data_IF_567162987136
#
_entry.id   IF_567162987136
#
_cell.length_a   1.000
_cell.length_b   1.000
_cell.length_c   1.000
_cell.angle_alpha   90.00
_cell.angle_beta   90.00
_cell.angle_gamma   90.00
#
_symmetry.space_group_name_H-M   'P 1'
#
loop_
_entity.id
_entity.type
_entity.pdbx_description
1 polymer ?
#
# COMPACT_ATOMS: atom_id res chain seq x y z
N UNK A 1 -19.83 25.25 6.10
CA UNK A 1 -20.43 24.77 6.46
C UNK A 1 -20.02 23.32 7.25
N UNK A 2 -20.78 23.74 8.65
CA UNK A 2 -20.67 22.77 10.13
C UNK A 2 -20.91 21.26 10.00
N UNK A 3 -20.10 20.58 9.46
CA UNK A 3 -20.11 19.02 9.38
C UNK A 3 -21.03 18.50 10.89
N UNK A 4 -21.80 18.07 11.04
CA UNK A 4 -22.56 17.36 11.89
C UNK A 4 -21.69 16.93 12.97
N UNK A 5 -21.39 16.77 13.80
CA UNK A 5 -20.94 16.21 15.14
C UNK A 5 -20.98 15.13 16.03
N UNK A 6 -21.46 14.17 15.01
CA UNK A 6 -21.37 13.05 15.22
C UNK A 6 -20.17 12.44 15.29
N UNK A 7 -19.50 12.60 16.22
CA UNK A 7 -18.56 12.01 16.93
C UNK A 7 -18.79 10.47 16.61
N UNK A 8 -18.42 9.35 16.16
CA UNK A 8 -18.50 8.30 16.82
C UNK A 8 -18.25 7.71 18.28
N UNK A 9 -18.72 7.02 18.89
CA UNK A 9 -18.93 7.45 20.14
C UNK A 9 -17.35 7.01 20.69
N UNK A 10 -16.25 6.13 19.86
CA UNK A 10 -15.30 6.22 20.47
C UNK A 10 -14.51 4.78 19.23
N UNK A 11 -13.87 6.42 18.56
CA UNK A 11 -12.68 5.97 17.65
C UNK A 11 -11.55 5.14 18.22
N UNK A 12 -11.32 4.19 17.96
CA UNK A 12 -10.35 3.60 18.61
C UNK A 12 -8.95 4.69 18.92
N UNK A 13 -8.18 4.15 19.64
CA UNK A 13 -7.15 4.65 19.73
C UNK A 13 -6.05 4.56 19.18
N UNK A 14 -5.07 5.53 18.36
CA UNK A 14 -4.32 5.02 17.50
C UNK A 14 -3.26 3.87 17.04
N UNK A 15 -2.96 3.31 16.40
CA UNK A 15 -2.14 2.07 16.55
C UNK A 15 -0.90 2.36 16.96
N UNK A 16 -0.38 1.35 17.09
CA UNK A 16 1.42 1.31 17.33
C UNK A 16 2.08 1.75 16.35
N UNK A 17 1.43 1.43 15.01
CA UNK A 17 2.01 1.78 13.76
C UNK A 17 1.85 3.13 13.71
N UNK A 18 0.71 3.59 13.64
CA UNK A 18 0.61 5.04 13.53
C UNK A 18 1.43 5.92 14.29
N UNK A 19 1.88 5.98 15.45
CA UNK A 19 2.40 6.68 16.48
C UNK A 19 3.83 6.29 15.80
N UNK A 20 4.54 5.20 15.26
CA UNK A 20 5.83 5.16 14.99
C UNK A 20 5.67 5.55 13.43
N UNK A 21 5.41 5.98 12.65
CA UNK A 21 5.09 6.68 11.27
C UNK A 21 5.66 7.63 11.09
N UNK A 22 4.55 8.77 12.32
CA UNK A 22 5.21 9.58 12.53
C UNK A 22 6.29 10.05 13.02
N UNK A 23 6.80 9.49 14.03
CA UNK A 23 8.50 9.68 14.24
C UNK A 23 9.66 8.81 13.08
N UNK A 24 9.10 8.58 11.98
CA UNK A 24 10.26 8.30 11.06
C UNK A 24 10.82 9.86 9.90
N UNK A 25 12.13 9.78 10.28
CA UNK A 25 13.14 10.90 9.52
C UNK A 25 12.59 11.25 8.22
N UNK A 26 12.33 12.19 7.78
CA UNK A 26 11.79 12.93 6.83
C UNK A 26 12.90 13.91 6.24
N UNK A 27 13.96 13.46 5.62
CA UNK A 27 15.15 14.31 5.01
C UNK A 27 15.08 14.54 3.78
N UNK A 28 13.89 13.70 3.10
CA UNK A 28 13.86 14.75 1.50
C UNK A 28 12.11 14.50 1.40
N UNK A 29 11.54 15.21 0.25
CA UNK A 29 10.46 14.94 -0.14
C UNK A 29 9.77 13.31 -0.81
N UNK A 30 10.31 12.97 -0.89
CA UNK A 30 10.22 11.36 -1.61
C UNK A 30 9.99 10.71 -0.87
N UNK A 31 10.49 10.49 0.39
CA UNK A 31 10.50 9.37 1.76
C UNK A 31 9.42 9.99 2.52
N UNK A 32 8.49 10.97 2.39
CA UNK A 32 7.73 11.66 3.21
C UNK A 32 6.24 10.18 2.67
N UNK A 33 5.76 9.81 4.21
CA UNK A 33 5.36 8.64 3.79
C UNK A 33 3.84 8.91 3.26
N UNK A 34 3.44 8.72 2.12
CA UNK A 34 1.90 9.13 1.74
C UNK A 34 1.73 8.07 0.93
N UNK A 35 0.29 7.35 0.66
CA UNK A 35 -0.25 6.82 -0.26
C UNK A 35 -1.35 7.25 -0.32
N UNK A 36 -1.82 6.78 -1.69
CA UNK A 36 -2.80 7.21 -2.24
C UNK A 36 -3.35 6.54 -3.67
N UNK A 37 -4.30 6.86 -4.73
CA UNK A 37 -4.06 6.53 -6.01
C UNK A 37 -4.53 7.03 -6.92
N UNK A 38 -4.05 7.14 -8.66
CA UNK A 38 -4.97 7.82 -9.71
C UNK A 38 -5.59 7.04 -10.17
N UNK A 39 -6.90 7.81 -10.29
CA UNK A 39 -8.14 7.28 -10.62
C UNK A 39 -8.15 7.86 -11.99
N UNK A 40 -7.99 7.03 -13.45
CA UNK A 40 -8.73 7.70 -14.41
C UNK A 40 -9.82 7.02 -14.62
N UNK A 41 -10.43 8.57 -15.33
CA UNK A 41 -12.28 8.51 -15.72
C UNK A 41 -12.40 8.79 -17.08
N UNK A 42 -13.45 7.73 -17.94
CA UNK A 42 -13.76 8.33 -19.39
C UNK A 42 -14.47 9.05 -19.30
N UNK A 43 -14.72 10.16 -19.47
CA UNK A 43 -15.92 11.59 -19.16
C UNK A 43 -15.41 12.90 -19.86
N UNK A 44 -16.23 13.70 -19.62
CA UNK A 44 -15.89 15.05 -19.30
C UNK A 44 -15.86 16.04 -17.63
N UNK A 45 -14.38 16.34 -17.70
CA UNK A 45 -13.76 16.81 -16.37
C UNK A 45 -14.76 17.82 -15.98
N UNK A 46 -15.33 17.61 -14.23
CA UNK A 46 -16.01 18.62 -13.96
C UNK A 46 -15.67 19.61 -13.12
N UNK A 47 -16.17 20.43 -13.38
CA UNK A 47 -16.21 21.46 -12.39
C UNK A 47 -15.37 21.33 -11.24
N UNK A 48 -14.13 21.87 -10.47
CA UNK A 48 -13.81 21.55 -9.29
C UNK A 48 -14.72 21.77 -8.25
N UNK A 49 -15.31 22.45 -8.14
CA UNK A 49 -16.59 22.69 -7.28
C UNK A 49 -17.63 21.44 -6.80
N UNK A 50 -17.59 21.20 -8.34
CA UNK A 50 -19.09 19.36 -8.17
C UNK A 50 -17.89 18.32 -7.72
N UNK A 51 -16.74 17.92 -7.72
CA UNK A 51 -15.98 17.41 -7.26
C UNK A 51 -15.75 17.47 -5.48
N UNK A 52 -15.56 18.71 -5.52
CA UNK A 52 -15.34 19.05 -3.91
C UNK A 52 -16.98 19.06 -3.18
N UNK A 53 -17.87 19.62 -3.39
CA UNK A 53 -19.32 19.41 -3.19
C UNK A 53 -19.61 17.74 -2.72
N UNK A 54 -19.46 16.88 -3.80
CA UNK A 54 -19.16 15.40 -3.89
C UNK A 54 -18.98 14.75 -2.67
N UNK A 55 -17.40 15.03 -2.58
CA UNK A 55 -16.80 14.40 -1.64
C UNK A 55 -17.30 15.13 -0.18
N UNK A 56 -17.29 16.84 0.42
CA UNK A 56 -18.11 17.08 1.49
C UNK A 56 -18.87 16.63 1.88
N UNK A 57 -19.69 16.31 0.88
CA UNK A 57 -21.30 15.38 1.25
C UNK A 57 -20.79 14.01 2.29
N UNK A 58 -19.65 13.57 1.72
CA UNK A 58 -19.45 11.75 1.99
C UNK A 58 -18.30 12.15 3.09
N UNK A 59 -17.82 13.13 3.85
CA UNK A 59 -16.76 13.15 4.73
C UNK A 59 -17.72 12.78 6.25
N UNK A 60 -18.87 12.98 6.09
CA UNK A 60 -19.26 12.38 7.32
C UNK A 60 -19.35 11.11 7.65
N UNK A 61 -19.29 10.34 6.74
CA UNK A 61 -19.00 8.46 6.45
C UNK A 61 -17.46 7.96 6.24
N UNK A 62 -16.09 9.49 6.63
CA UNK A 62 -15.00 9.15 6.34
C UNK A 62 -14.13 10.14 7.50
N UNK A 63 -14.43 9.55 8.60
CA UNK A 63 -13.30 9.90 9.96
C UNK A 63 -11.71 9.89 9.81
N UNK A 64 -11.11 8.96 8.48
CA UNK A 64 -10.04 9.09 7.70
C UNK A 64 -10.00 10.27 7.20
N UNK A 65 -10.83 10.95 7.04
CA UNK A 65 -10.58 12.19 5.81
C UNK A 65 -10.72 13.66 6.81
N UNK A 66 -11.55 13.31 8.17
CA UNK A 66 -11.76 14.16 9.36
C UNK A 66 -11.07 14.61 10.10
N UNK A 67 -10.06 13.76 10.49
CA UNK A 67 -9.62 13.55 11.72
C UNK A 67 -7.79 13.38 11.21
N UNK A 68 -7.32 13.74 12.59
CA UNK A 68 -5.68 13.65 12.40
C UNK A 68 -4.83 13.46 13.46
N UNK A 69 -3.85 12.81 13.93
CA UNK A 69 -2.97 12.84 15.03
C UNK A 69 -2.30 13.52 15.47
N UNK A 70 -2.96 14.26 16.34
CA UNK A 70 -2.68 15.18 17.08
C UNK A 70 -1.46 14.83 18.47
N UNK A 71 -0.84 16.11 19.05
CA UNK A 71 -0.56 15.29 20.67
C UNK A 71 0.30 14.43 19.98
N UNK A 72 2.00 14.50 19.71
CA UNK A 72 2.83 13.71 20.00
C UNK A 72 2.56 12.08 19.39
N UNK A 73 1.18 12.33 19.01
CA UNK A 73 0.91 10.33 18.23
C UNK A 73 -0.72 9.74 18.85
N UNK A 74 -0.72 10.85 19.90
CA UNK A 74 -1.16 10.10 21.42
C UNK A 74 -3.43 9.66 21.23
N UNK A 75 -3.50 10.61 20.32
CA UNK A 75 -4.98 11.18 20.14
C UNK A 75 -5.15 11.13 18.58
N UNK A 76 -6.82 10.89 18.38
CA UNK A 76 -7.11 11.30 17.10
C UNK A 76 -8.01 12.91 17.20
N UNK A 77 -7.42 13.85 16.78
CA UNK A 77 -8.15 15.15 16.73
C UNK A 77 -9.29 15.21 15.50
N UNK A 78 -10.81 15.70 15.73
CA UNK A 78 -11.41 15.92 14.58
C UNK A 78 -11.08 17.33 14.19
N UNK A 79 -10.50 17.78 12.77
CA UNK A 79 -10.91 18.63 12.08
C UNK A 79 -11.90 20.02 12.64
N UNK A 80 -11.77 20.92 12.65
CA UNK A 80 -12.58 21.91 12.36
C UNK A 80 -12.22 22.56 11.09
N UNK A 81 -12.77 21.83 10.00
CA UNK A 81 -12.94 22.62 8.26
C UNK A 81 -12.92 23.94 8.28
N UNK A 82 -12.41 24.72 8.54
CA UNK A 82 -11.88 26.21 7.76
C UNK A 82 -12.10 26.31 6.87
N UNK A 83 -11.71 25.45 5.47
CA UNK A 83 -11.94 26.09 4.28
C UNK A 83 -12.15 24.57 3.23
N UNK A 84 -13.00 24.19 2.57
CA UNK A 84 -12.78 22.92 1.53
C UNK A 84 -12.27 23.24 0.39
N UNK A 85 -11.50 24.64 -0.05
CA UNK A 85 -10.65 24.76 -1.05
C UNK A 85 -9.00 24.05 -0.73
N UNK A 86 -9.29 24.10 0.39
CA UNK A 86 -7.62 23.48 0.72
C UNK A 86 -7.34 22.06 0.33
N UNK A 87 -8.70 21.26 -0.13
CA UNK A 87 -7.92 19.61 -0.18
C UNK A 87 -8.38 19.41 -1.34
N UNK A 88 -9.00 20.15 -2.18
CA UNK A 88 -9.51 19.81 -3.74
C UNK A 88 -8.78 20.95 -4.36
N UNK A 89 -7.64 20.75 -5.25
CA UNK A 89 -7.55 21.17 -6.17
C UNK A 89 -7.46 20.98 -7.67
N UNK A 90 -7.61 22.57 -8.23
CA UNK A 90 -8.03 21.86 -10.04
C UNK A 90 -6.61 22.23 -10.81
N UNK A 91 -6.56 21.27 -11.40
CA UNK A 91 -4.74 21.11 -12.02
C UNK A 91 -5.25 20.55 -13.77
N UNK A 92 -5.30 21.56 -14.42
CA UNK A 92 -5.30 21.63 -15.73
C UNK A 92 -3.50 21.39 -16.34
N UNK A 93 -3.52 20.29 -17.87
CA UNK A 93 -2.69 19.69 -18.16
C UNK A 93 -2.27 20.30 -19.37
N UNK A 94 -1.21 20.45 -19.97
CA UNK A 94 -1.05 20.46 -21.62
C UNK A 94 -1.64 19.69 -22.04
N UNK A 95 -1.88 19.22 -23.45
CA UNK A 95 -2.21 17.99 -24.12
C UNK A 95 -1.12 17.42 -24.76
N UNK A 96 -1.21 16.00 -24.40
CA UNK A 96 -0.22 14.86 -24.74
C UNK A 96 0.35 13.79 -23.99
N UNK A 97 0.47 12.29 -24.71
CA UNK A 97 1.37 11.77 -24.12
C UNK A 97 2.11 11.87 -23.52
N UNK A 98 1.65 11.28 -21.62
CA UNK A 98 2.98 11.18 -20.30
C UNK A 98 2.89 12.56 -19.96
N UNK A 99 1.92 13.68 -20.33
CA UNK A 99 1.68 15.10 -19.50
C UNK A 99 1.10 14.77 -18.16
N UNK A 100 0.20 13.48 -17.49
CA UNK A 100 -0.41 13.04 -17.01
C UNK A 100 0.37 12.44 -15.87
N UNK A 101 1.78 11.34 -16.37
CA UNK A 101 2.45 10.87 -15.55
C UNK A 101 3.71 11.65 -15.23
N UNK A 102 3.74 12.92 -16.03
CA UNK A 102 4.97 14.35 -15.79
C UNK A 102 4.40 14.63 -14.35
N UNK A 103 2.98 15.04 -14.55
CA UNK A 103 2.20 15.57 -13.24
C UNK A 103 2.26 15.23 -11.89
N UNK A 104 2.30 13.51 -12.11
CA UNK A 104 1.54 12.89 -10.95
C UNK A 104 2.64 12.81 -10.25
N UNK A 105 4.59 12.15 -11.11
CA UNK A 105 5.99 12.42 -10.53
C UNK A 105 6.02 14.16 -9.72
N UNK A 106 5.42 14.99 -10.12
CA UNK A 106 5.22 16.42 -9.34
C UNK A 106 4.59 16.08 -8.44
N UNK A 107 3.25 15.68 -8.99
CA UNK A 107 2.29 15.81 -7.36
C UNK A 107 2.45 14.99 -6.40
N UNK A 108 3.40 13.44 -6.70
CA UNK A 108 3.85 12.78 -5.40
C UNK A 108 5.04 13.58 -4.30
N UNK A 109 5.67 14.49 -4.95
CA UNK A 109 6.67 15.47 -3.94
C UNK A 109 6.12 16.64 -3.41
N UNK A 110 5.01 17.22 -3.48
CA UNK A 110 4.08 18.23 -2.91
C UNK A 110 4.11 18.11 -1.61
N UNK A 111 3.98 19.11 -0.86
CA UNK A 111 3.56 18.86 1.04
C UNK A 111 1.57 18.65 0.95
N UNK A 112 1.43 17.77 1.61
CA UNK A 112 0.61 17.74 2.49
C UNK A 112 -0.22 19.02 3.20
N UNK A 113 -1.52 19.10 3.31
CA UNK A 113 -1.91 20.76 4.11
C UNK A 113 -1.17 20.17 5.54
N UNK A 114 -0.76 20.72 6.78
CA UNK A 114 -0.36 20.88 8.23
C UNK A 114 -1.16 21.23 8.81
N UNK A 115 -1.54 21.20 9.73
CA UNK A 115 -2.85 21.92 10.99
C UNK A 115 -3.75 21.33 10.82
N UNK A 116 -4.61 20.52 9.56
CA UNK A 116 -5.60 20.13 9.16
C UNK A 116 -5.29 18.22 9.16
N UNK A 117 -6.50 17.77 8.28
CA UNK A 117 -6.48 16.54 8.13
C UNK A 117 -5.47 16.08 6.59
N UNK A 118 -4.43 15.53 6.87
CA UNK A 118 -3.42 15.62 6.04
C UNK A 118 -3.52 14.59 4.54
N UNK A 119 -4.49 15.27 3.93
CA UNK A 119 -5.01 14.36 2.42
C UNK A 119 -4.99 15.52 1.18
N UNK A 120 -5.22 15.16 0.19
CA UNK A 120 -5.71 16.01 -1.06
C UNK A 120 -5.71 15.48 -1.90
N UNK A 121 -6.97 16.06 -2.82
CA UNK A 121 -7.63 15.55 -4.15
C UNK A 121 -7.16 16.68 -5.20
N UNK A 122 -6.59 16.14 -6.36
CA UNK A 122 -6.10 16.77 -7.51
C UNK A 122 -6.91 16.20 -8.68
N UNK A 123 -7.64 16.95 -8.84
CA UNK A 123 -8.24 17.44 -10.91
C UNK A 123 -7.94 17.53 -11.73
N UNK A 124 -7.39 16.53 -12.36
CA UNK A 124 -6.17 16.43 -13.27
C UNK A 124 -6.86 16.51 -15.29
N UNK A 125 -6.43 17.60 -16.06
CA UNK A 125 -7.37 17.34 -16.80
C UNK A 125 -6.96 18.40 -18.22
N UNK A 126 -7.17 17.79 -19.11
CA UNK A 126 -7.02 18.52 -20.67
C UNK A 126 -5.48 17.74 -21.52
N UNK A 127 -4.91 16.76 -20.85
CA UNK A 127 -4.14 16.09 -21.56
C UNK A 127 -4.82 14.97 -22.59
N UNK A 128 -5.71 14.53 -22.65
CA UNK A 128 -6.15 14.04 -23.38
C UNK A 128 -8.01 13.68 -23.31
N UNK A 129 -8.36 14.57 -24.45
CA UNK A 129 -10.29 14.24 -25.21
C UNK A 129 -10.61 13.14 -24.28
N UNK A 130 -12.03 13.43 -23.60
CA UNK A 130 -12.71 12.65 -23.10
C UNK A 130 -12.27 11.74 -21.93
N UNK A 131 -11.40 12.28 -21.59
CA UNK A 131 -10.71 11.30 -20.23
C UNK A 131 -10.16 12.71 -18.85
N UNK A 132 -10.31 12.46 -17.86
CA UNK A 132 -9.28 13.34 -16.81
C UNK A 132 -9.49 12.31 -15.89
N UNK A 133 -8.29 12.79 -14.95
CA UNK A 133 -8.06 11.84 -13.61
C UNK A 133 -7.91 12.41 -12.48
N UNK A 134 -8.22 11.58 -11.10
CA UNK A 134 -8.26 12.20 -9.82
C UNK A 134 -7.09 11.55 -8.75
N UNK A 135 -6.26 11.98 -8.79
CA UNK A 135 -5.42 12.10 -8.06
C UNK A 135 -5.84 12.10 -6.46
N UNK A 136 -5.73 10.90 -5.40
CA UNK A 136 -5.68 11.14 -4.02
C UNK A 136 -4.68 10.66 -3.69
N UNK A 137 -4.05 11.60 -2.42
CA UNK A 137 -3.05 11.02 -1.64
C UNK A 137 -3.60 11.69 0.01
N UNK A 138 -3.22 10.86 0.74
CA UNK A 138 -3.15 11.34 2.27
C UNK A 138 -2.21 10.91 3.04
N UNK A 139 -1.85 10.96 4.07
CA UNK A 139 -0.33 10.22 4.98
C UNK A 139 -0.41 9.39 5.57
N UNK A 140 0.21 8.40 5.81
CA UNK A 140 0.40 6.82 6.13
C UNK A 140 -0.49 7.20 7.38
N UNK A 141 -0.04 8.00 8.50
CA UNK A 141 -0.73 7.33 9.08
C UNK A 141 -1.75 7.84 9.53
N UNK A 142 -3.20 8.04 9.23
CA UNK A 142 -3.93 8.08 8.74
C UNK A 142 -4.80 7.00 8.06
N UNK A 143 -4.33 6.78 6.95
CA UNK A 143 -4.51 5.47 6.50
C UNK A 143 -3.25 4.06 6.08
N UNK A 144 -3.77 3.12 5.89
CA UNK A 144 -2.91 2.27 5.12
C UNK A 144 -4.18 1.77 4.07
N UNK A 145 -3.32 0.42 2.97
CA UNK A 145 -3.79 0.40 1.67
C UNK A 145 -5.32 0.01 1.63
N UNK A 146 -5.89 -0.81 2.93
CA UNK A 146 -7.37 -1.06 2.93
C UNK A 146 -7.96 0.41 3.35
N UNK A 147 -7.43 1.23 4.28
CA UNK A 147 -8.16 2.55 4.63
C UNK A 147 -8.58 3.47 3.80
N UNK A 148 -7.33 3.19 2.38
CA UNK A 148 -8.15 3.92 1.24
C UNK A 148 -8.59 3.57 0.49
N UNK A 149 -8.53 2.22 -0.14
CA UNK A 149 -9.50 1.57 -0.66
C UNK A 149 -10.98 1.72 -0.14
N UNK A 150 -11.04 1.84 0.76
CA UNK A 150 -12.74 2.44 1.79
C UNK A 150 -12.87 3.56 1.43
N UNK A 151 -12.07 4.60 1.39
CA UNK A 151 -12.25 5.79 1.28
C UNK A 151 -12.87 5.87 -0.46
N UNK A 152 -11.50 5.44 -1.17
CA UNK A 152 -11.82 5.74 -2.45
C UNK A 152 -13.09 4.92 -3.20
N UNK A 153 -13.81 3.75 -2.59
CA UNK A 153 -15.02 3.02 -2.65
C UNK A 153 -16.61 4.03 -1.84
N UNK A 154 -16.57 4.51 -0.87
CA UNK A 154 -17.42 5.48 -0.06
C UNK A 154 -17.18 6.81 -1.30
N UNK A 155 -16.44 7.37 -1.35
CA UNK A 155 -16.20 8.99 -2.70
C UNK A 155 -16.66 8.50 -4.08
N UNK A 156 -16.60 6.79 -4.45
CA UNK A 156 -16.74 6.54 -6.44
C UNK A 156 -17.72 5.35 -6.16
N UNK A 157 -18.18 5.06 -5.16
CA UNK A 157 -19.05 4.14 -5.54
C UNK A 157 -20.59 4.99 -6.18
N UNK A 158 -21.24 4.63 -7.00
CA UNK A 158 -22.68 5.21 -7.18
C UNK A 158 -23.76 5.21 -5.75
N UNK A 159 -23.90 3.62 -5.07
CA UNK A 159 -24.72 3.49 -4.22
C UNK A 159 -23.84 3.14 -3.14
N UNK A 160 -22.98 3.94 -2.76
CA UNK A 160 -22.16 3.14 -1.17
C UNK A 160 -21.69 1.70 -1.57
N UNK A 161 -20.94 1.56 -0.61
CA UNK A 161 -20.69 0.06 -0.24
C UNK A 161 -20.99 -0.09 1.20
N UNK A 162 -21.62 -1.35 1.95
CA UNK A 162 -21.49 -1.48 3.26
C UNK A 162 -20.19 -2.06 3.37
N UNK A 163 -19.86 -1.81 4.95
CA UNK A 163 -18.98 -1.94 5.59
C UNK A 163 -18.97 -3.32 5.51
N UNK A 164 -19.57 -4.32 5.47
CA UNK A 164 -18.89 -5.67 5.72
C UNK A 164 -18.67 -6.22 3.97
N UNK A 165 -18.92 -5.51 3.45
CA UNK A 165 -18.64 -5.73 1.88
C UNK A 165 -17.43 -5.31 1.07
N UNK A 166 -16.81 -3.38 1.88
CA UNK A 166 -15.88 -3.11 1.70
C UNK A 166 -14.65 -4.03 1.13
N UNK A 167 -13.89 -3.79 0.17
CA UNK A 167 -12.68 -4.03 -0.07
C UNK A 167 -11.60 -4.09 1.00
N UNK A 168 -12.08 -3.13 2.14
CA UNK A 168 -11.00 -3.02 3.18
C UNK A 168 -11.07 -4.09 4.35
N UNK A 169 -11.81 -4.38 3.99
CA UNK A 169 -12.30 -5.56 5.49
C UNK A 169 -11.54 -7.15 5.30
N UNK A 170 -11.38 -7.94 6.12
CA UNK A 170 -11.14 -8.89 5.64
C UNK A 170 -12.30 -10.03 6.57
N UNK A 171 -12.72 -10.66 5.36
CA UNK A 171 -14.09 -11.38 5.20
C UNK A 171 -14.06 -12.50 6.14
N UNK A 172 -15.41 -11.83 7.20
CA UNK A 172 -15.46 -12.65 8.48
C UNK A 172 -14.58 -12.84 9.58
N UNK A 173 -13.62 -11.84 9.75
CA UNK A 173 -12.68 -11.70 10.70
C UNK A 173 -13.81 -11.04 11.96
N UNK A 174 -14.86 -10.46 11.86
CA UNK A 174 -15.63 -10.09 13.30
C UNK A 174 -16.12 -11.30 13.95
N UNK A 175 -16.65 -12.48 13.50
CA UNK A 175 -16.85 -13.72 13.20
C UNK A 175 -15.79 -14.83 14.01
N UNK A 176 -14.59 -14.47 14.09
CA UNK A 176 -13.50 -15.42 13.83
C UNK A 176 -13.26 -16.09 15.52
N UNK A 177 -12.90 -17.37 15.61
CA UNK A 177 -13.02 -18.08 16.78
C UNK A 177 -11.62 -17.71 17.30
N UNK A 178 -12.00 -17.89 18.38
CA UNK A 178 -11.05 -17.90 19.62
C UNK A 178 -9.47 -18.20 19.07
N UNK A 179 -8.44 -17.53 18.89
CA UNK A 179 -7.12 -18.36 18.18
C UNK A 179 -6.59 -19.80 19.91
N UNK A 180 -5.78 -20.89 19.37
CA UNK A 180 -5.82 -21.87 19.82
C UNK A 180 -4.46 -21.34 20.61
N UNK A 181 -3.46 -21.73 21.33
CA UNK A 181 -2.66 -21.84 21.74
C UNK A 181 -1.58 -21.74 20.75
N UNK A 182 -1.77 -22.75 19.58
CA UNK A 182 -1.37 -22.61 18.33
C UNK A 182 -0.93 -21.82 17.53
N UNK A 183 -2.12 -21.41 17.53
CA UNK A 183 -2.10 -19.92 16.25
C UNK A 183 -1.62 -18.61 16.83
N UNK A 184 -1.45 -18.83 18.35
CA UNK A 184 -0.99 -17.60 19.32
C UNK A 184 0.71 -17.91 19.06
N UNK A 185 1.28 -19.18 18.96
CA UNK A 185 2.54 -19.49 18.79
C UNK A 185 3.23 -19.19 17.47
N UNK A 186 2.33 -19.34 16.56
CA UNK A 186 2.91 -19.17 14.97
C UNK A 186 3.18 -17.67 14.76
N UNK A 187 1.77 -16.91 15.43
CA UNK A 187 1.58 -15.12 15.51
C UNK A 187 2.90 -14.67 16.35
N UNK A 188 3.23 -15.03 16.92
CA UNK A 188 4.33 -14.86 17.78
C UNK A 188 5.71 -15.08 16.57
N UNK A 189 5.64 -16.54 16.41
CA UNK A 189 6.80 -16.57 15.78
C UNK A 189 6.89 -15.92 14.47
N UNK A 190 5.74 -15.51 13.87
CA UNK A 190 5.68 -14.48 12.52
C UNK A 190 5.99 -12.90 12.59
N UNK A 191 5.74 -12.69 14.26
CA UNK A 191 6.09 -11.25 14.68
C UNK A 191 8.08 -11.49 15.08
N UNK A 192 8.43 -12.55 15.62
CA UNK A 192 9.83 -12.79 15.80
C UNK A 192 10.63 -12.98 14.53
N UNK A 193 10.05 -13.63 13.75
CA UNK A 193 10.57 -13.24 12.15
C UNK A 193 10.96 -12.18 11.35
N UNK A 194 9.89 -11.53 11.84
CA UNK A 194 9.96 -10.27 11.18
C UNK A 194 11.24 -9.26 11.78
N UNK A 195 11.80 -9.58 12.70
CA UNK A 195 13.30 -8.93 13.40
C UNK A 195 14.44 -9.64 12.60
N UNK A 196 14.47 -10.68 12.44
CA UNK A 196 15.70 -10.84 11.55
C UNK A 196 16.42 -10.13 10.90
N UNK A 197 17.65 -10.27 10.88
CA UNK A 197 18.70 -9.66 9.82
C UNK A 197 18.63 -10.31 8.78
N UNK A 198 18.86 -9.34 7.61
CA UNK A 198 18.68 -10.11 5.92
C UNK A 198 19.87 -9.75 5.21
N UNK A 199 20.55 -8.76 5.53
CA UNK A 199 22.29 -8.33 5.13
C UNK A 199 22.41 -8.28 3.90
N UNK A 200 20.83 -8.51 3.17
CA UNK A 200 20.82 -8.38 1.74
C UNK A 200 21.28 -7.16 1.35
N UNK A 201 20.86 -5.90 1.52
CA UNK A 201 20.97 -4.03 1.64
C UNK A 201 22.03 -3.85 2.11
N UNK A 202 22.63 -4.51 3.27
CA UNK A 202 23.86 -3.78 3.85
C UNK A 202 25.27 -3.91 2.68
N UNK A 203 26.11 -2.12 2.54
CA UNK A 203 26.41 -1.93 1.74
C UNK A 203 27.78 -0.89 1.94
N UNK A 204 28.25 -0.30 2.28
CA UNK A 204 29.39 0.82 2.13
C UNK A 204 29.57 1.66 0.97
N UNK A 205 29.10 0.60 -0.38
CA UNK A 205 28.98 1.22 -1.08
C UNK A 205 27.87 2.09 -1.97
N UNK A 206 27.35 1.89 -1.36
CA UNK A 206 25.81 2.01 -1.93
C UNK A 206 25.04 2.47 -0.34
N UNK A 207 25.45 3.50 -0.07
CA UNK A 207 24.44 3.55 1.18
C UNK A 207 22.76 4.51 0.84
N UNK A 208 22.01 3.89 1.66
CA UNK A 208 20.67 3.80 1.26
C UNK A 208 20.29 5.65 1.25
N UNK A 209 19.69 6.32 0.42
CA UNK A 209 18.85 7.51 0.35
C UNK A 209 18.04 7.96 0.91
N UNK A 210 17.32 8.81 0.98
CA UNK A 210 16.27 9.74 0.71
C UNK A 210 15.49 9.79 -0.44
N UNK A 211 16.30 9.60 -1.12
CA UNK A 211 15.81 10.14 -2.86
C UNK A 211 14.91 8.53 -3.56
N UNK A 212 13.86 8.72 -4.15
CA UNK A 212 12.70 7.55 -4.64
C UNK A 212 12.76 7.65 -6.01
N UNK A 213 13.32 6.72 -6.35
CA UNK A 213 11.88 6.27 -7.72
C UNK A 213 10.62 5.76 -7.78
N UNK A 214 9.33 5.99 -8.30
CA UNK A 214 8.27 5.84 -8.66
C UNK A 214 7.88 5.46 -10.12
N UNK A 215 7.86 3.80 -10.06
CA UNK A 215 7.35 3.65 -11.71
C UNK A 215 6.42 2.39 -11.65
N UNK A 216 5.48 2.77 -12.37
CA UNK A 216 4.15 1.85 -12.41
C UNK A 216 4.66 0.67 -13.16
N UNK A 217 4.01 -0.24 -13.35
CA UNK A 217 4.07 -1.91 -14.88
C UNK A 217 2.35 -2.13 -14.15
N UNK A 218 2.16 -2.48 -15.38
CA UNK A 218 0.57 -3.18 -15.51
C UNK A 218 0.70 -4.57 -16.28
N UNK A 219 -0.26 -5.66 -15.45
CA UNK A 219 0.33 -6.51 -16.27
C UNK A 219 -2.00 -6.90 -15.96
N UNK A 220 -2.19 -8.24 -16.98
CA UNK A 220 -3.80 -8.56 -17.20
C UNK A 220 -3.54 -9.71 -16.08
N UNK A 221 -4.89 -9.35 -15.25
CA UNK A 221 -4.73 -9.74 -13.78
C UNK A 221 -4.91 -11.57 -14.05
N UNK A 222 -5.21 -12.29 -15.03
CA UNK A 222 -5.70 -13.06 -15.71
C UNK A 222 -4.06 -13.94 -15.86
N UNK A 223 -2.58 -13.19 -16.55
CA UNK A 223 -1.79 -13.56 -15.97
C UNK A 223 -1.11 -14.31 -14.79
N UNK A 224 -1.85 -13.14 -14.00
CA UNK A 224 -1.41 -13.91 -12.30
C UNK A 224 -1.99 -15.31 -11.56
N UNK A 225 -3.24 -15.07 -12.29
CA UNK A 225 -3.93 -16.38 -11.91
C UNK A 225 -3.24 -17.60 -12.61
N UNK A 226 -2.78 -17.16 -14.25
CA UNK A 226 -2.40 -18.33 -14.71
C UNK A 226 -1.11 -18.94 -14.24
N UNK A 227 -0.09 -18.00 -13.21
CA UNK A 227 1.07 -18.68 -13.66
C UNK A 227 0.25 -19.19 -12.03
N UNK A 228 -0.26 -18.84 -10.96
CA UNK A 228 -1.07 -19.49 -9.71
C UNK A 228 -1.33 -20.63 -9.97
N UNK A 229 -2.46 -20.75 -10.64
CA UNK A 229 -2.47 -22.37 -11.11
C UNK A 229 -1.45 -23.36 -11.23
N UNK A 230 -0.42 -23.06 -12.12
CA UNK A 230 0.84 -24.03 -12.20
C UNK A 230 1.29 -24.94 -10.96
N UNK A 231 1.10 -23.51 -9.98
CA UNK A 231 1.39 -24.42 -8.50
C UNK A 231 0.36 -24.93 -7.80
N UNK A 232 -1.25 -24.75 -8.18
CA UNK A 232 -2.62 -24.24 -7.17
C UNK A 232 -2.87 -23.39 -6.52
N UNK A 233 -1.69 -22.26 -6.28
CA UNK A 233 -1.85 -21.35 -5.57
C UNK A 233 -2.58 -20.08 -5.85
N UNK A 234 -2.67 -19.07 -4.91
CA UNK A 234 -3.38 -17.86 -5.12
C UNK A 234 -2.86 -16.77 -6.13
N UNK A 235 -3.52 -15.63 -6.52
CA UNK A 235 -3.05 -14.76 -7.51
C UNK A 235 -1.82 -13.83 -6.42
N UNK A 236 -1.80 -14.11 -5.20
CA UNK A 236 -1.14 -12.91 -4.07
C UNK A 236 0.25 -14.19 -3.96
N UNK A 237 -0.11 -15.42 -4.51
CA UNK A 237 1.08 -16.25 -4.03
C UNK A 237 2.06 -15.61 -5.58
N UNK A 238 1.60 -15.67 -6.45
CA UNK A 238 2.07 -15.65 -7.79
C UNK A 238 2.70 -14.25 -8.03
N UNK A 239 1.77 -13.16 -7.31
CA UNK A 239 2.33 -11.90 -7.43
C UNK A 239 3.77 -11.77 -6.14
N UNK A 240 3.60 -12.22 -5.13
CA UNK A 240 5.01 -12.43 -4.09
C UNK A 240 6.21 -13.20 -4.89
N UNK A 241 6.18 -14.22 -5.62
CA UNK A 241 7.00 -15.06 -6.09
C UNK A 241 7.62 -14.28 -7.25
N UNK A 242 6.56 -13.50 -8.78
CA UNK A 242 7.01 -13.16 -9.28
C UNK A 242 8.16 -11.73 -8.98
N UNK A 243 7.45 -11.14 -8.21
CA UNK A 243 8.47 -10.07 -7.20
C UNK A 243 9.62 -10.22 -7.20
N UNK A 244 9.86 -11.62 -6.48
CA UNK A 244 10.66 -12.26 -5.86
C UNK A 244 12.05 -12.52 -7.13
N UNK A 245 11.25 -13.33 -8.10
CA UNK A 245 12.04 -13.42 -9.27
C UNK A 245 12.51 -12.74 -9.98
N UNK A 246 11.66 -11.44 -10.10
CA UNK A 246 12.34 -10.16 -10.47
C UNK A 246 13.08 -9.49 -10.04
N UNK A 247 13.36 -9.68 -8.26
CA UNK A 247 14.71 -8.90 -7.27
C UNK A 247 15.53 -10.00 -7.50
N UNK A 248 15.56 -11.39 -7.81
CA UNK A 248 16.50 -12.07 -7.79
C UNK A 248 17.22 -11.57 -9.27
N UNK A 249 16.37 -11.94 -10.22
CA UNK A 249 17.09 -11.59 -11.62
C UNK A 249 17.91 -10.34 -12.08
N UNK A 250 17.78 -9.36 -10.76
CA UNK A 250 17.92 -7.85 -10.98
C UNK A 250 19.53 -7.91 -10.08
N UNK A 251 19.49 -8.72 -8.59
CA UNK A 251 20.24 -8.81 -8.09
C UNK A 251 21.27 -9.42 -8.60
N UNK A 252 21.19 -10.40 -9.52
CA UNK A 252 22.59 -11.47 -10.24
C UNK A 252 23.39 -9.99 -10.99
N UNK A 253 22.39 -8.98 -11.42
CA UNK A 253 23.52 -8.21 -12.59
C UNK A 253 23.83 -7.15 -11.87
N UNK A 254 23.11 -6.67 -10.73
CA UNK A 254 23.46 -5.53 -9.75
C UNK A 254 23.95 -5.56 -8.25
N UNK A 255 23.32 -6.92 -7.33
CA UNK A 255 24.05 -6.85 -6.30
C UNK A 255 24.03 -8.31 -5.83
N UNK A 256 25.25 -8.86 -6.29
CA UNK A 256 25.80 -10.21 -6.12
C UNK A 256 25.52 -10.18 -4.53
N UNK A 257 25.64 -10.21 -3.52
CA UNK A 257 25.33 -10.20 -2.12
C UNK A 257 24.32 -10.76 -1.70
N UNK A 258 23.18 -10.21 -2.16
CA UNK A 258 21.50 -10.24 -2.63
C UNK A 258 21.28 -11.65 -3.10
N UNK A 259 21.84 -11.64 -4.38
CA UNK A 259 21.32 -13.13 -5.13
C UNK A 259 22.51 -14.17 -4.91
N UNK A 260 23.44 -14.04 -3.85
CA UNK A 260 24.24 -15.65 -3.21
C UNK A 260 23.20 -15.31 -1.94
N UNK A 261 22.48 -14.59 -1.60
CA UNK A 261 21.64 -15.49 -0.49
C UNK A 261 20.36 -16.56 -0.31
N UNK A 262 20.48 -17.25 0.19
CA UNK A 262 19.87 -18.65 -0.28
C UNK A 262 18.08 -18.25 0.09
N UNK A 263 17.95 -16.89 1.00
CA UNK A 263 16.64 -16.66 1.13
C UNK A 263 16.22 -15.09 0.63
N UNK A 264 15.45 -14.87 0.04
CA UNK A 264 14.68 -13.91 -0.27
C UNK A 264 13.33 -13.45 1.04
N UNK A 265 13.85 -12.45 1.88
CA UNK A 265 13.08 -11.90 2.96
C UNK A 265 12.17 -10.93 1.84
N UNK A 266 10.66 -10.97 1.67
CA UNK A 266 9.61 -10.20 1.76
C UNK A 266 9.17 -9.55 2.94
N UNK A 267 8.59 -8.52 3.47
CA UNK A 267 7.60 -7.86 4.22
C UNK A 267 6.67 -7.71 3.57
N UNK A 268 5.47 -8.28 4.75
CA UNK A 268 4.11 -8.15 3.85
C UNK A 268 3.08 -7.39 4.91
N UNK A 269 2.38 -6.33 4.71
CA UNK A 269 0.88 -5.65 5.85
C UNK A 269 0.28 -6.84 5.32
N UNK A 270 -0.17 -7.58 6.07
CA UNK A 270 -1.68 -8.21 6.58
C UNK A 270 -2.78 -7.80 6.84
N UNK A 271 -3.78 -7.69 5.87
CA UNK A 271 -4.77 -6.62 6.33
C UNK A 271 -5.45 -7.45 7.83
N UNK A 272 -5.60 -6.64 8.86
CA UNK A 272 -6.45 -7.13 9.90
C UNK A 272 -7.94 -6.21 10.41
N UNK A 273 -8.42 -5.54 9.38
CA UNK A 273 -9.43 -4.48 9.81
C UNK A 273 -11.09 -5.25 9.99
N UNK A 274 -11.59 -5.57 10.78
CA UNK A 274 -13.03 -5.73 10.79
C UNK A 274 -13.92 -4.98 10.51
N UNK A 275 -15.31 -4.89 9.70
CA UNK A 275 -15.96 -4.15 9.19
C UNK A 275 -16.55 -3.00 9.64
N UNK A 276 -16.71 -3.58 11.40
CA UNK A 276 -16.59 -2.41 12.10
C UNK A 276 -15.81 -0.77 11.97
N UNK A 277 -14.80 -1.27 11.78
CA UNK A 277 -13.55 -0.53 11.50
C UNK A 277 -13.31 0.15 10.03
N UNK A 278 -14.11 -0.59 9.23
CA UNK A 278 -13.76 0.06 7.75
C UNK A 278 -13.65 1.36 7.35
N UNK A 279 -14.68 2.37 7.92
CA UNK A 279 -14.29 3.68 8.56
C UNK A 279 -13.30 4.25 8.95
N UNK A 280 -12.86 3.56 10.17
CA UNK A 280 -11.68 3.88 11.55
C UNK A 280 -10.66 4.44 10.64
N UNK A 281 -10.54 5.66 11.09
CA UNK A 281 -8.67 6.34 10.63
C UNK A 281 -7.49 5.46 11.17
N UNK A 282 -6.22 5.12 10.82
CA UNK A 282 -5.04 4.51 10.92
C UNK A 282 -5.18 3.42 10.60
N UNK A 283 -3.51 2.73 11.16
CA UNK A 283 -3.10 1.41 10.60
C UNK A 283 -3.94 0.30 10.90
N UNK A 284 -4.65 -1.02 10.16
CA UNK A 284 -5.01 -2.27 10.66
C UNK A 284 -4.52 -3.22 9.89
N UNK A 285 -2.90 -3.15 9.91
CA UNK A 285 -2.34 -4.58 9.61
C UNK A 285 -1.18 -4.68 10.44
N UNK A 286 -1.40 -6.48 10.43
CA UNK A 286 -0.22 -6.86 10.73
C UNK A 286 1.01 -7.20 9.90
N UNK A 287 2.07 -7.27 10.24
CA UNK A 287 3.38 -7.03 9.54
C UNK A 287 3.54 -8.23 9.73
N UNK A 288 3.98 -9.53 8.71
CA UNK A 288 4.43 -10.29 8.46
C UNK A 288 5.89 -10.54 7.56
N UNK A 289 6.66 -11.25 7.85
CA UNK A 289 7.72 -11.87 6.86
C UNK A 289 7.30 -12.88 6.08
N UNK A 290 7.47 -12.95 4.44
CA UNK A 290 7.89 -14.29 4.02
C UNK A 290 9.09 -14.56 3.82
N UNK A 291 9.57 -15.24 3.54
CA UNK A 291 10.71 -16.18 2.95
C UNK A 291 10.86 -17.41 1.92
N UNK A 292 11.29 -16.41 1.02
CA UNK A 292 11.20 -17.51 -0.79
C UNK A 292 12.17 -17.85 -0.93
N UNK A 293 12.68 -18.52 -1.65
CA UNK A 293 14.01 -19.17 -2.04
C UNK A 293 14.85 -17.99 -2.81
N UNK A 294 16.13 -17.52 -2.73
CA UNK A 294 16.68 -17.04 -3.17
C UNK A 294 17.99 -17.96 -4.37
N UNK A 295 18.89 -16.82 -4.69
CA UNK A 295 19.98 -17.52 -5.58
C UNK A 295 19.07 -17.81 -7.30
N UNK A 296 19.40 -19.04 -7.90
CA UNK A 296 19.01 -19.42 -9.26
C UNK A 296 18.15 -20.25 -9.28
N UNK A 297 16.93 -20.15 -8.82
CA UNK A 297 15.73 -21.36 -8.58
C UNK A 297 14.65 -21.13 -10.01
N UNK A 298 14.31 -21.59 -10.20
CA UNK A 298 12.98 -21.68 -10.87
C UNK A 298 11.49 -21.01 -10.58
N UNK A 299 10.88 -19.55 -11.49
CA UNK A 299 9.36 -19.54 -10.55
C UNK A 299 8.73 -20.13 -10.09
N UNK A 300 8.79 -21.34 -9.72
CA UNK A 300 7.50 -22.89 -9.50
C UNK A 300 8.04 -23.19 -8.06
N UNK A 301 9.63 -22.73 -7.63
CA UNK A 301 9.95 -22.84 -6.72
C UNK A 301 9.56 -21.81 -5.43
N UNK A 302 9.84 -20.57 -6.45
CA UNK A 302 9.19 -19.49 -5.66
C UNK A 302 8.03 -19.21 -5.36
N UNK A 303 7.06 -19.95 -6.50
CA UNK A 303 5.42 -20.18 -6.07
C UNK A 303 5.09 -20.94 -4.68
N UNK A 304 5.70 -22.31 -4.83
CA UNK A 304 5.25 -23.42 -3.86
C UNK A 304 5.62 -22.17 -2.48
N UNK A 305 6.82 -21.90 -1.83
CA UNK A 305 7.59 -21.19 -1.24
C UNK A 305 6.42 -20.11 -0.43
N UNK A 306 6.01 -19.10 -1.62
CA UNK A 306 4.76 -18.03 -0.92
C UNK A 306 3.55 -19.03 -0.86
N UNK A 307 2.81 -19.94 -1.50
CA UNK A 307 2.04 -20.44 -0.68
C UNK A 307 1.98 -20.87 0.51
N UNK A 308 3.15 -22.11 1.25
CA UNK A 308 3.52 -22.48 2.05
C UNK A 308 3.76 -20.97 3.44
N UNK A 309 4.38 -20.08 2.77
CA UNK A 309 4.20 -19.14 4.12
C UNK A 309 2.79 -18.16 3.97
N UNK A 310 2.14 -18.19 3.24
CA UNK A 310 1.14 -17.56 3.10
C UNK A 310 -0.51 -18.29 3.62
N UNK A 311 -0.44 -19.47 3.38
CA UNK A 311 -0.87 -20.71 3.78
C UNK A 311 -1.76 -19.67 5.26
N UNK A 312 -1.07 -19.93 6.38
CA UNK A 312 -1.45 -19.39 7.65
C UNK A 312 -2.57 -18.27 7.52
N UNK A 313 -1.73 -17.50 6.84
CA UNK A 313 -2.72 -15.95 6.87
C UNK A 313 -4.31 -16.76 5.97
N UNK A 314 -4.51 -17.43 5.65
CA UNK A 314 -6.11 -17.83 5.38
C UNK A 314 -7.22 -17.42 6.43
N UNK A 315 -6.31 -18.13 7.05
CA UNK A 315 -7.38 -18.61 8.16
C UNK A 315 -7.33 -17.66 9.05
N UNK A 316 -9.16 -17.21 9.32
CA UNK A 316 -9.85 -16.06 10.35
C UNK A 316 -9.22 -16.38 12.06
N UNK A 317 -8.83 -17.52 12.11
CA UNK A 317 -8.43 -18.00 13.51
C UNK A 317 -7.17 -17.40 13.84
N UNK A 318 -6.52 -17.65 12.55
CA UNK A 318 -4.94 -17.23 12.89
C UNK A 318 -4.82 -15.86 12.45
N UNK A 319 -5.65 -15.18 11.66
CA UNK A 319 -5.94 -13.69 11.48
C UNK A 319 -6.29 -13.06 12.89
N UNK A 320 -7.35 -13.42 13.06
CA UNK A 320 -7.69 -13.11 14.81
C UNK A 320 -6.67 -13.46 15.83
N UNK A 321 -5.14 -13.80 15.64
CA UNK A 321 -4.25 -14.34 16.87
C UNK A 321 -3.16 -12.95 16.05
N UNK A 322 -3.09 -12.88 15.17
CA UNK A 322 -1.91 -11.37 14.33
C UNK A 322 -2.34 -10.58 14.88
N UNK A 323 -3.91 -10.15 14.86
CA UNK A 323 -4.58 -8.92 15.09
C UNK A 323 -4.29 -8.89 17.26
N UNK A 324 -4.56 -9.63 17.35
CA UNK A 324 -4.29 -9.69 19.26
C UNK A 324 -2.71 -9.80 19.37
N UNK A 325 -2.02 -9.95 18.53
CA UNK A 325 -0.49 -10.16 18.77
C UNK A 325 -0.07 -8.59 18.07
N UNK A 326 -0.78 -7.74 17.58
CA UNK A 326 -0.59 -6.43 16.55
C UNK A 326 -0.99 -5.07 17.28
N UNK A 327 -1.90 -5.80 18.48
CA UNK A 327 -2.32 -4.70 19.03
C UNK A 327 -1.26 -4.93 20.79
N UNK A 328 -0.02 -6.03 20.61
CA UNK A 328 0.73 -5.52 21.46
C UNK A 328 0.57 -5.24 23.52
N UNK A 329 1.70 -6.28 23.70
CA UNK A 329 1.70 -5.79 25.53
C UNK A 329 2.10 -3.86 25.36
N UNK A 330 1.33 -3.35 26.18
CA UNK A 330 1.15 -1.90 26.63
C UNK A 330 3.05 -1.88 27.34
N UNK A 331 3.79 -2.09 26.21
CA UNK A 331 5.06 -1.19 26.09
C UNK A 331 5.53 -0.08 25.90
N UNK A 332 5.88 0.42 26.52
CA UNK A 332 6.77 1.87 26.28
C UNK A 332 6.75 2.23 25.19
N UNK A 333 6.13 3.59 24.88
CA UNK A 333 6.33 4.27 23.49
C UNK A 333 8.08 4.15 22.71
N UNK A 334 8.93 4.57 23.85
CA UNK A 334 10.13 4.52 23.50
C UNK A 334 10.53 3.05 22.76
N UNK A 335 10.35 1.79 23.73
CA UNK A 335 10.62 0.85 22.96
C UNK A 335 9.89 0.27 21.40
N UNK A 336 8.94 0.61 21.43
CA UNK A 336 7.95 0.69 20.14
C UNK A 336 8.75 1.16 19.22
N UNK A 337 8.92 2.37 19.76
CA UNK A 337 9.29 3.45 18.29
C UNK A 337 11.06 2.88 17.84
N UNK A 338 11.53 2.44 18.52
CA UNK A 338 13.06 1.85 18.13
C UNK A 338 12.44 0.78 17.58
N UNK A 339 11.84 -0.30 17.88
CA UNK A 339 11.71 -1.53 17.18
C UNK A 339 10.99 -1.27 15.95
N UNK A 340 9.70 -0.37 15.60
CA UNK A 340 9.63 -0.09 14.54
C UNK A 340 10.47 0.81 13.34
N UNK A 341 11.33 1.60 14.02
CA UNK A 341 12.56 1.84 13.19
C UNK A 341 13.18 0.90 12.86
N UNK A 342 13.89 0.49 13.78
CA UNK A 342 14.53 -1.09 13.61
C UNK A 342 14.36 -1.97 12.27
N UNK A 343 12.70 -2.05 12.19
CA UNK A 343 11.96 -3.24 11.34
C UNK A 343 11.94 -1.94 9.92
N UNK A 344 11.42 -1.05 9.88
CA UNK A 344 11.37 -0.44 8.62
C UNK A 344 12.02 0.61 7.91
N UNK A 345 13.06 0.75 8.78
CA UNK A 345 14.07 1.60 8.53
C UNK A 345 15.56 1.26 8.85
N UNK A 346 15.84 0.15 9.07
CA UNK A 346 17.07 -0.59 9.52
C UNK A 346 17.50 -1.23 8.20
N UNK A 347 19.02 -0.97 7.39
CA UNK A 347 19.05 -1.92 6.30
C UNK A 347 19.47 -3.32 6.25
N UNK A 348 20.02 -3.27 7.44
CA UNK A 348 20.83 -4.43 8.17
C UNK A 348 19.11 -5.66 8.49
N UNK A 349 18.30 -4.74 8.67
CA UNK A 349 16.64 -6.09 8.62
C UNK A 349 15.86 -5.52 7.66
N UNK A 350 15.55 -4.41 7.05
CA UNK A 350 14.85 -4.29 5.86
C UNK A 350 14.82 -5.77 4.64
N UNK A 351 13.24 -5.86 4.87
CA UNK A 351 13.39 -6.60 3.30
C UNK A 351 12.46 -6.13 2.79
N UNK A 352 12.62 -6.69 1.15
CA UNK A 352 11.19 -6.03 0.22
C UNK A 352 10.18 -5.78 0.65
N UNK A 353 9.96 -4.80 1.12
CA UNK A 353 8.07 -4.41 1.74
C UNK A 353 7.47 -4.45 -0.53
N UNK A 354 6.52 -5.62 -0.15
CA UNK A 354 5.41 -5.86 -0.76
C UNK A 354 4.24 -5.78 -0.22
N UNK A 355 2.91 -5.30 -0.79
CA UNK A 355 1.47 -5.10 -0.33
C UNK A 355 0.87 -5.26 -2.13
N UNK A 356 -0.18 -6.22 -1.37
CA UNK A 356 -1.13 -6.89 -2.68
C UNK A 356 -2.65 -6.14 -1.88
N UNK A 357 -3.16 -5.16 -3.39
CA UNK A 357 -4.61 -4.91 -2.77
C UNK A 357 -5.72 -5.23 -4.07
N UNK A 358 -6.94 -5.62 -3.62
CA UNK A 358 -7.90 -5.67 -4.56
C UNK A 358 -9.06 -4.66 -4.53
N UNK A 359 -9.59 -3.81 -5.73
CA UNK A 359 -10.40 -3.20 -5.60
C UNK A 359 -11.75 -4.05 -6.31
N UNK A 360 -12.68 -4.37 -5.57
CA UNK A 360 -13.87 -5.16 -5.72
C UNK A 360 -15.04 -4.62 -6.42
N UNK A 361 -14.97 -3.01 -6.20
CA UNK A 361 -16.45 -2.28 -6.66
C UNK A 361 -16.33 -1.84 -7.99
N UNK A 362 -16.72 -1.52 -8.89
CA UNK A 362 -16.57 -0.24 -9.79
C UNK A 362 -16.80 0.73 -9.16
N UNK A 363 -16.24 2.13 -9.57
CA UNK A 363 -15.55 3.01 -8.79
C UNK A 363 -16.13 4.10 -10.48
N UNK A 364 -16.62 4.97 -9.95
CA UNK A 364 -17.31 5.76 -11.36
C UNK A 364 -17.11 7.50 -10.37
N UNK A 365 -17.72 8.59 -11.31
CA UNK A 365 -17.99 9.81 -10.59
C UNK A 365 -19.55 9.97 -11.62
N UNK A 366 -20.36 10.45 -11.19
CA UNK A 366 -21.65 10.52 -11.87
C UNK A 366 -22.02 9.51 -12.97
N UNK A 367 -21.96 9.91 -14.26
CA UNK A 367 -21.93 9.12 -15.31
C UNK A 367 -20.29 8.26 -15.77
N UNK A 368 -19.66 8.96 -15.40
CA UNK A 368 -17.86 9.00 -15.61
C UNK A 368 -17.59 7.72 -14.79
N UNK A 369 -17.04 6.38 -15.59
CA UNK A 369 -17.06 5.21 -15.11
C UNK A 369 -15.38 5.62 -14.79
N UNK A 370 -14.80 5.17 -13.78
CA UNK A 370 -13.13 4.93 -13.37
C UNK A 370 -12.82 4.21 -14.48
N UNK A 371 -11.93 3.85 -15.13
CA UNK A 371 -11.34 2.72 -16.41
C UNK A 371 -9.86 2.28 -15.62
N UNK A 372 -9.22 2.63 -14.60
CA UNK A 372 -7.95 2.83 -14.75
C UNK A 372 -7.53 2.74 -13.34
N UNK A 373 -6.98 2.22 -12.00
CA UNK A 373 -6.63 3.11 -10.92
C UNK A 373 -5.40 2.46 -10.45
N UNK A 374 -4.02 3.60 -10.50
CA UNK A 374 -2.79 3.30 -10.38
C UNK A 374 -2.20 3.41 -8.96
N UNK A 375 -1.61 2.64 -7.83
CA UNK A 375 -2.00 2.80 -6.81
C UNK A 375 -0.34 3.46 -6.49
N UNK A 376 -0.30 4.41 -5.64
CA UNK A 376 0.76 4.52 -4.74
C UNK A 376 1.03 4.87 -3.81
N UNK A 377 2.03 4.07 -3.42
CA UNK A 377 2.48 3.45 -2.39
C UNK A 377 3.94 4.82 -1.77
N UNK A 378 4.48 4.43 -0.47
CA UNK A 378 5.28 5.19 0.02
C UNK A 378 6.75 4.48 0.60
N UNK A 379 8.08 4.57 1.14
CA UNK A 379 8.86 3.97 0.80
C UNK A 379 9.70 5.05 1.74
N UNK A 380 9.38 4.50 2.95
CA UNK A 380 10.09 4.79 4.44
C UNK A 380 12.02 5.02 4.23
N UNK A 381 12.30 6.03 5.04
CA UNK A 381 14.26 6.31 4.43
C UNK A 381 14.64 4.64 5.22
N UNK A 382 15.71 4.57 5.16
CA UNK A 382 16.45 3.25 4.88
C UNK A 382 15.79 1.68 4.56
N UNK A 383 14.38 2.12 4.05
CA UNK A 383 13.83 1.12 2.98
C UNK A 383 14.61 0.92 1.52
N UNK A 384 15.18 -0.24 0.93
CA UNK A 384 15.56 -0.52 -0.40
C UNK A 384 14.72 -0.15 -1.41
N UNK A 385 13.95 -1.19 -0.80
CA UNK A 385 12.57 -1.33 -2.07
C UNK A 385 10.90 -1.48 -1.91
N UNK A 386 10.12 -1.23 -2.15
CA UNK A 386 8.59 -1.44 -1.81
C UNK A 386 7.72 -1.60 -3.16
N UNK A 387 6.82 -2.60 -3.24
CA UNK A 387 6.09 -2.87 -4.12
C UNK A 387 4.48 -3.08 -3.58
N UNK A 388 3.93 -1.62 -4.01
CA UNK A 388 2.19 -1.83 -3.99
C UNK A 388 1.56 -2.07 -5.33
N UNK A 389 0.88 -3.19 -5.12
CA UNK A 389 0.00 -3.95 -6.12
C UNK A 389 -1.22 -3.65 -5.79
N UNK A 390 -2.02 -3.31 -7.01
CA UNK A 390 -3.81 -3.30 -7.10
C UNK A 390 -4.10 -3.43 -7.43
N UNK A 391 -4.87 -4.86 -7.74
CA UNK A 391 -6.28 -5.08 -9.05
C UNK A 391 -7.48 -4.40 -9.02
N UNK A 392 -7.80 -4.22 -10.27
CA UNK A 392 -9.17 -3.46 -10.87
C UNK A 392 -9.85 -3.56 -11.69
N UNK A 393 -10.60 -4.12 -12.17
CA UNK A 393 -11.32 -4.49 -13.38
C UNK A 393 -10.19 -5.07 -14.63
N UNK A 394 -10.12 -6.21 -13.81
CA UNK A 394 -9.29 -7.59 -14.16
C UNK A 394 -7.76 -6.80 -15.04
N UNK A 395 -6.88 -5.45 -14.23
CA UNK A 395 -5.94 -5.14 -14.76
C UNK A 395 -5.06 -5.10 -13.40
N UNK A 396 -3.96 -5.59 -13.07
CA UNK A 396 -2.94 -5.59 -11.82
C UNK A 396 -1.91 -4.52 -12.05
N UNK A 397 -2.40 -2.96 -11.29
CA UNK A 397 -1.41 -2.33 -11.43
C UNK A 397 0.00 -1.96 -10.64
N UNK A 398 1.01 -2.18 -10.34
CA UNK A 398 1.99 -2.17 -9.44
C UNK A 398 2.57 -1.25 -9.50
N UNK A 399 3.11 -0.87 -8.57
CA UNK A 399 4.05 0.80 -7.87
C UNK A 399 5.47 0.53 -7.49
N UNK A 400 6.29 0.43 -8.38
CA UNK A 400 7.45 0.17 -7.33
C UNK A 400 8.31 1.57 -6.92
N UNK A 401 8.81 1.44 -5.68
CA UNK A 401 9.47 2.09 -5.45
C UNK A 401 10.90 1.70 -4.88
N UNK A 402 12.22 2.42 -5.30
CA UNK A 402 13.01 2.27 -4.95
C UNK A 402 13.77 3.50 -4.44
N UNK A 403 15.20 2.86 -3.64
CA UNK A 403 15.60 3.83 -3.42
C UNK A 403 17.18 4.17 -4.66
N UNK A 404 17.43 5.36 -4.95
CA UNK A 404 17.86 6.03 -6.39
C UNK A 404 19.78 5.36 -6.38
N UNK A 405 20.13 4.94 -4.79
CA UNK A 405 21.44 4.79 -4.14
C UNK A 405 21.61 3.52 -5.31
N UNK A 406 20.66 2.62 -5.45
CA UNK A 406 20.83 0.94 -5.77
C UNK A 406 20.63 1.53 -7.27
N UNK A 407 21.81 0.67 -7.66
CA UNK A 407 21.66 0.69 -8.84
C UNK A 407 20.62 -0.39 -9.59
N UNK A 408 20.20 0.02 -11.09
CA UNK A 408 19.79 -0.71 -12.15
C UNK A 408 18.08 -1.04 -11.60
N UNK A 409 18.18 -0.77 -10.37
CA UNK A 409 16.54 -0.93 -9.74
C UNK A 409 15.49 -0.22 -10.09
N UNK A 410 15.61 0.92 -10.75
CA UNK A 410 14.62 1.69 -11.21
C UNK A 410 13.88 1.10 -12.95
N UNK A 411 14.72 -0.13 -12.96
CA UNK A 411 13.99 -0.49 -14.44
C UNK A 411 13.23 -1.53 -13.83
N UNK A 412 12.97 -2.39 -11.94
CA UNK A 412 12.53 -3.72 -11.79
C UNK A 412 11.17 -3.65 -12.01
N UNK A 413 10.31 -2.82 -12.07
CA UNK A 413 8.98 -2.93 -13.11
C UNK A 413 9.35 -3.73 -14.37
N UNK A 414 9.81 -2.94 -15.26
CA UNK A 414 10.16 -3.53 -16.79
C UNK A 414 10.29 -5.22 -16.40
N UNK A 415 11.39 -5.58 -16.08
CA UNK A 415 12.00 -7.18 -15.64
C UNK A 415 10.60 -7.86 -15.20
N UNK A 416 10.27 -7.59 -14.10
CA UNK A 416 8.69 -7.65 -12.94
C UNK A 416 7.28 -7.82 -14.23
N UNK A 417 7.12 -7.15 -15.49
CA UNK A 417 6.22 -7.09 -16.14
C UNK A 417 6.46 -8.22 -17.26
N UNK A 418 7.85 -8.30 -17.94
CA UNK A 418 8.37 -9.19 -18.64
C UNK A 418 8.34 -10.55 -17.69
N UNK A 419 8.86 -10.71 -16.86
CA UNK A 419 8.71 -12.17 -15.97
C UNK A 419 7.29 -12.75 -16.13
N UNK A 420 6.50 -12.02 -15.40
CA UNK A 420 4.83 -12.01 -15.36
C UNK A 420 4.53 -12.63 -16.95
N UNK A 421 4.58 -12.18 -18.11
CA UNK A 421 4.46 -12.11 -19.45
C UNK A 421 5.28 -13.28 -19.97
N UNK A 422 6.10 -13.91 -19.43
CA UNK A 422 7.13 -14.80 -19.93
C UNK A 422 6.27 -16.01 -19.57
N UNK A 423 6.09 -16.00 -17.86
CA UNK A 423 5.38 -17.17 -17.60
C UNK A 423 3.94 -17.29 -17.55
N UNK A 424 3.72 -16.52 -17.76
CA UNK A 424 1.96 -16.10 -17.94
C UNK A 424 1.69 -17.16 -20.01
N UNK A 425 2.45 -17.04 -20.51
CA UNK A 425 2.62 -17.31 -21.76
C UNK A 425 3.51 -18.68 -22.01
N UNK A 426 4.28 -19.13 -20.99
CA UNK A 426 5.02 -20.85 -21.49
C UNK A 426 6.06 -19.96 -22.23
N UNK A 427 6.68 -18.72 -22.38
CA UNK A 427 7.42 -18.45 -23.36
C UNK A 427 8.95 -18.53 -23.06
N UNK A 428 9.76 -19.03 -22.85
CA UNK A 428 11.30 -18.69 -22.47
C UNK A 428 11.40 -17.11 -21.83
N UNK A 429 12.24 -17.17 -20.44
CA UNK A 429 12.64 -15.99 -20.08
C UNK A 429 14.50 -15.62 -21.09
N UNK A 430 13.85 -14.54 -22.19
CA UNK A 430 15.09 -14.30 -22.97
C UNK A 430 15.55 -12.87 -22.69
#
# INVERSE_FOLDING_TARGET
>A
MTVPSRTPSHLAAPSLTDRAMRAFPVHHPDSRLRIGALLQLLGTAPRREHLRDHIFERLTALPALTHFLADAGTRWEAARYPDPATHVVDHPLPPGAGELDRAVQMLLREPLPEGVPPWRIWLLHGHAPGTYAVLYLVHHTVQDGAGMLHTLETLFTPHGVPDERSSAVFPGLRDAPAPTPRDRLHALAATVRATRRTEMWDSARHPLSARRTFRWARVPAASLRTIARTGGGSSNDAYLATVAHAVQGWSAEHWPPAHRSPELALTMPTNIRRPEEASAPGNRTAMVRVVLPGGDVPLTARLEGAMRETAPLRSRRHREALRRAAAGPRLPSWVLRRMTRTLAADPAHAAVGVSGLVARHALGFGADPVISVMPVGCLPEGSPMGVLMLTYRGTSTACFMADRALPGLDALHLRWQRAVRCHATGAADG
#
